data_IF_110233072072
#
_entry.id   IF_110233072072
#
_cell.length_a   1.000
_cell.length_b   1.000
_cell.length_c   1.000
_cell.angle_alpha   90.00
_cell.angle_beta   90.00
_cell.angle_gamma   90.00
#
_symmetry.space_group_name_H-M   'P 1'
#
loop_
_entity.id
_entity.type
_entity.pdbx_description
1 polymer ?
#
# COMPACT_ATOMS: atom_id res chain seq x y z
N UNK A 1 4.72 -0.82 2.94
CA UNK A 1 5.40 -0.31 3.58
C UNK A 1 6.70 0.19 3.09
N UNK A 2 6.83 1.96 3.07
CA UNK A 2 7.72 2.61 2.63
C UNK A 2 9.02 2.38 3.81
N UNK A 3 10.14 1.46 3.27
CA UNK A 3 11.18 1.45 3.97
C UNK A 3 12.44 2.40 3.33
N UNK A 4 12.61 4.17 3.82
CA UNK A 4 13.41 4.38 3.07
C UNK A 4 15.11 4.33 3.47
N UNK A 5 15.60 3.36 2.39
CA UNK A 5 17.11 2.90 3.11
C UNK A 5 18.05 3.93 2.59
N UNK A 6 18.91 4.70 2.91
CA UNK A 6 19.86 4.07 4.25
C UNK A 6 18.92 4.71 5.60
N UNK A 7 18.59 3.98 6.98
CA UNK A 7 18.05 4.33 7.99
C UNK A 7 19.25 5.65 8.34
N UNK A 8 17.82 7.23 8.28
CA UNK A 8 18.85 8.29 8.71
C UNK A 8 19.29 8.81 10.28
N UNK A 9 18.71 7.81 11.23
CA UNK A 9 19.21 7.69 12.54
C UNK A 9 18.48 6.51 13.44
N UNK A 10 19.05 6.14 14.46
CA UNK A 10 18.73 4.60 15.53
C UNK A 10 17.28 4.92 15.48
N UNK A 11 16.66 5.40 15.67
CA UNK A 11 15.12 5.19 15.98
C UNK A 11 14.48 4.80 14.33
N UNK A 12 15.01 5.40 13.41
CA UNK A 12 14.51 4.53 11.95
C UNK A 12 14.45 3.11 12.04
N UNK A 13 16.48 3.04 12.46
CA UNK A 13 16.70 1.78 12.45
C UNK A 13 15.64 0.70 13.18
N UNK A 14 15.66 1.35 14.35
CA UNK A 14 15.01 0.05 14.97
C UNK A 14 13.69 -0.09 14.41
N UNK A 15 12.77 0.84 14.08
CA UNK A 15 11.62 0.63 13.68
C UNK A 15 11.81 -0.46 11.86
N UNK A 16 12.37 -0.29 11.80
CA UNK A 16 12.80 -1.49 10.45
C UNK A 16 13.16 -2.68 11.11
N UNK A 17 14.11 -3.03 11.86
CA UNK A 17 14.04 -3.88 12.68
C UNK A 17 13.21 -4.46 12.87
N UNK A 18 12.15 -3.65 14.07
CA UNK A 18 10.71 -4.21 14.43
C UNK A 18 9.74 -4.77 13.29
N UNK A 19 9.62 -4.00 12.45
CA UNK A 19 9.39 -4.67 10.94
C UNK A 19 9.52 -5.90 10.52
N UNK A 20 11.06 -5.73 10.58
CA UNK A 20 11.60 -7.05 9.81
C UNK A 20 11.46 -8.29 10.64
N UNK A 21 11.57 -8.19 12.05
CA UNK A 21 11.04 -9.36 12.87
C UNK A 21 9.61 -9.48 13.22
N UNK A 22 8.70 -8.60 12.93
CA UNK A 22 7.59 -8.83 12.25
C UNK A 22 6.85 -9.72 10.94
N UNK A 23 7.75 -9.29 10.38
CA UNK A 23 7.67 -10.00 8.79
C UNK A 23 7.76 -11.29 8.62
N UNK A 24 8.93 -11.69 9.86
CA UNK A 24 9.52 -13.12 9.60
C UNK A 24 9.12 -13.80 10.99
N UNK A 25 8.40 -13.35 12.06
CA UNK A 25 7.43 -14.19 12.88
C UNK A 25 6.45 -14.39 12.58
N UNK A 26 5.59 -13.58 11.65
CA UNK A 26 4.35 -13.85 11.02
C UNK A 26 4.57 -14.39 9.20
N UNK A 27 5.50 -14.72 9.00
CA UNK A 27 5.88 -15.85 7.91
C UNK A 27 5.24 -14.41 6.67
N UNK A 28 5.44 -13.55 6.50
CA UNK A 28 4.94 -12.27 5.67
C UNK A 28 5.73 -12.59 4.45
N UNK A 29 5.29 -13.08 3.10
CA UNK A 29 5.69 -13.69 2.35
C UNK A 29 6.13 -12.85 1.39
N UNK A 30 5.50 -11.65 0.94
CA UNK A 30 5.96 -10.58 0.37
C UNK A 30 6.43 -9.20 1.13
N UNK A 31 7.58 -9.56 1.56
CA UNK A 31 8.06 -8.09 2.68
C UNK A 31 9.33 -7.83 1.51
N UNK A 32 9.37 -6.83 1.30
CA UNK A 32 10.35 -6.56 0.54
C UNK A 32 12.00 -5.63 1.32
N UNK A 33 12.50 -5.92 1.56
CA UNK A 33 13.80 -5.71 2.59
C UNK A 33 14.78 -4.54 1.59
N UNK A 34 15.61 -4.26 2.86
CA UNK A 34 16.73 -3.47 1.97
C UNK A 34 17.64 -4.04 0.53
N UNK A 35 17.14 -3.34 -0.20
CA UNK A 35 18.02 -3.72 -1.65
C UNK A 35 17.24 -4.55 -2.66
N UNK A 36 15.71 -4.75 -1.93
CA UNK A 36 14.57 -4.82 -2.49
C UNK A 36 13.30 -4.13 -2.89
N UNK A 37 13.48 -3.03 -2.27
CA UNK A 37 12.33 -2.19 -1.99
C UNK A 37 12.51 -1.02 -3.10
N UNK A 38 11.09 -0.38 -3.00
CA UNK A 38 10.85 1.06 -4.14
C UNK A 38 9.60 1.34 -3.46
N UNK A 39 8.98 2.73 -4.54
CA UNK A 39 8.18 2.97 -4.15
C UNK A 39 6.92 1.93 -4.32
N UNK A 40 6.39 2.21 -3.16
CA UNK A 40 5.51 1.10 -2.57
C UNK A 40 4.07 0.96 -3.70
N UNK A 41 3.58 2.15 -4.22
CA UNK A 41 2.32 1.64 -5.25
C UNK A 41 3.40 1.96 -6.84
N UNK A 42 4.36 2.00 -6.95
CA UNK A 42 5.17 1.55 -8.07
C UNK A 42 4.98 -0.08 -8.49
N UNK A 43 6.05 -0.66 -6.93
CA UNK A 43 6.56 -1.93 -6.44
C UNK A 43 5.34 -2.97 -6.70
N UNK A 44 4.32 -2.58 -5.91
CA UNK A 44 3.21 -3.48 -5.96
C UNK A 44 2.80 -4.06 -7.72
N UNK A 45 2.40 -2.91 -8.31
CA UNK A 45 2.24 -3.20 -9.56
C UNK A 45 2.92 -4.15 -9.93
N UNK A 46 4.62 -3.87 -10.54
CA UNK A 46 5.26 -4.11 -11.02
C UNK A 46 5.30 -5.85 -10.65
N UNK A 47 5.19 -6.17 -9.84
CA UNK A 47 5.55 -7.72 -8.98
C UNK A 47 4.39 -8.43 -9.40
N UNK A 48 2.90 -7.49 -9.97
CA UNK A 48 1.81 -8.03 -9.82
C UNK A 48 1.21 -8.71 -8.99
N UNK A 49 1.46 -8.05 -7.79
CA UNK A 49 0.73 -7.99 -6.17
C UNK A 49 -0.75 -6.86 -6.17
N UNK A 50 -0.85 -6.79 -7.30
CA UNK A 50 -1.93 -5.82 -7.42
C UNK A 50 -2.75 -6.27 -8.70
N UNK A 51 -4.06 -7.01 -8.76
CA UNK A 51 -5.09 -7.35 -9.59
C UNK A 51 -6.69 -6.33 -9.33
N UNK A 52 -7.53 -6.44 -10.81
CA UNK A 52 -8.20 -6.04 -11.05
C UNK A 52 -9.34 -6.78 -9.98
N UNK A 53 -10.26 -6.30 -9.46
CA UNK A 53 -11.04 -6.76 -8.27
C UNK A 53 -10.98 -7.31 -7.20
N UNK A 54 -9.87 -7.04 -6.70
CA UNK A 54 -9.05 -7.16 -5.27
C UNK A 54 -9.28 -6.09 -4.41
N UNK A 55 -9.36 -6.47 -3.60
CA UNK A 55 -9.59 -5.44 -1.84
C UNK A 55 -7.80 -5.05 -1.20
N UNK A 56 -7.49 -3.74 -1.89
CA UNK A 56 -6.42 -4.00 -1.01
C UNK A 56 -6.32 -2.59 -0.12
N UNK A 57 -6.09 -3.08 1.06
CA UNK A 57 -6.17 -2.13 1.99
C UNK A 57 -4.56 -1.71 2.99
N UNK A 58 -3.83 -0.68 2.78
CA UNK A 58 -2.93 0.14 3.30
C UNK A 58 -2.99 1.31 4.69
N UNK A 59 -1.96 1.26 5.17
CA UNK A 59 -1.42 2.31 6.26
C UNK A 59 -1.09 3.50 5.22
N UNK A 60 -0.83 4.07 4.65
CA UNK A 60 -1.29 4.78 3.54
C UNK A 60 -1.98 5.98 2.71
N UNK A 61 -2.18 6.89 2.55
CA UNK A 61 -3.12 7.88 2.03
C UNK A 61 -3.31 7.36 0.63
N UNK A 62 -2.13 6.86 0.32
CA UNK A 62 -1.81 6.93 -1.20
C UNK A 62 -2.22 5.49 -2.14
N UNK A 63 -2.58 4.65 -0.67
CA UNK A 63 -3.10 3.10 -1.47
C UNK A 63 -4.51 3.20 -2.09
N UNK A 64 -4.71 4.48 -2.21
CA UNK A 64 -6.41 4.51 -3.19
C UNK A 64 -5.62 4.79 -4.82
N UNK A 65 -4.24 4.55 -4.75
CA UNK A 65 -3.68 4.17 -6.60
C UNK A 65 -4.11 3.20 -7.01
N UNK A 66 -4.27 2.01 -6.94
CA UNK A 66 -4.57 0.80 -7.02
C UNK A 66 -5.61 0.68 -7.48
N UNK A 67 -6.55 1.54 -7.33
CA UNK A 67 -8.27 1.87 -7.98
C UNK A 67 -7.93 2.15 -9.22
N UNK A 68 -6.87 2.63 -9.76
CA UNK A 68 -6.55 3.03 -11.07
C UNK A 68 -6.57 1.50 -12.27
N UNK A 69 -6.04 0.42 -11.27
CA UNK A 69 -5.68 -0.74 -11.46
C UNK A 69 -7.18 -1.70 -11.78
N UNK A 70 -8.12 -1.13 -11.36
CA UNK A 70 -9.39 -2.07 -11.23
C UNK A 70 -9.39 -3.03 -9.97
N UNK A 71 -8.70 -2.47 -8.87
CA UNK A 71 -8.91 -2.76 -7.21
C UNK A 71 -9.95 -1.98 -6.55
N UNK A 72 -10.32 -2.57 -5.80
CA UNK A 72 -11.23 -1.73 -4.35
C UNK A 72 -10.08 -1.56 -3.47
N UNK A 73 -9.51 -0.21 -3.66
CA UNK A 73 -8.66 0.16 -2.81
C UNK A 73 -8.03 1.37 -1.78
N UNK A 74 -7.82 1.72 -0.57
CA UNK A 74 -8.02 2.84 0.36
C UNK A 74 -7.17 2.37 1.25
N UNK A 75 -6.62 4.18 2.07
CA UNK A 75 -6.16 3.93 3.53
C UNK A 75 -6.83 3.43 4.35
N UNK A 76 -6.00 3.11 5.50
CA UNK A 76 -6.90 3.16 6.96
C UNK A 76 -6.21 3.62 7.82
N UNK A 77 -6.27 3.58 9.03
CA UNK A 77 -5.83 4.09 10.53
C UNK A 77 -5.08 2.60 10.55
N UNK A 78 -3.90 3.19 11.25
CA UNK A 78 -2.89 1.97 11.68
C UNK A 78 -3.50 1.25 12.77
N UNK A 79 -4.65 1.30 13.44
CA UNK A 79 -5.38 0.23 14.46
C UNK A 79 -6.16 -0.46 13.92
N UNK A 80 -7.01 -0.26 12.68
CA UNK A 80 -7.66 -0.65 12.17
C UNK A 80 -6.57 -1.67 11.25
N UNK A 81 -5.50 -1.30 10.37
CA UNK A 81 -4.78 -2.06 9.60
C UNK A 81 -4.45 -3.32 10.91
N UNK A 82 -4.02 -3.32 11.88
CA UNK A 82 -3.69 -4.14 12.84
C UNK A 82 -4.60 -5.25 13.30
N UNK A 83 -6.14 -4.49 12.98
CA UNK A 83 -6.94 -5.49 13.53
C UNK A 83 -7.43 -6.75 12.30
N UNK A 84 -7.20 -5.57 11.01
CA UNK A 84 -7.69 -6.29 9.62
C UNK A 84 -6.79 -7.70 9.70
N UNK A 85 -5.54 -7.01 9.89
CA UNK A 85 -4.00 -8.17 10.35
C UNK A 85 -4.27 -9.43 11.06
N UNK A 86 -4.53 -9.24 12.05
CA UNK A 86 -4.98 -10.11 12.87
C UNK A 86 -6.76 -10.91 12.66
N UNK A 87 -7.43 -10.10 12.54
CA UNK A 87 -8.86 -11.00 12.20
C UNK A 87 -9.04 -11.56 10.59
N UNK A 88 -8.73 -11.10 9.76
CA UNK A 88 -8.98 -11.12 8.11
C UNK A 88 -9.77 -10.76 7.98
N UNK A 89 -11.05 -9.42 9.16
CA UNK A 89 -11.58 -8.92 8.66
C UNK A 89 -11.85 -7.32 8.50
N UNK A 90 -12.26 -6.17 8.20
CA UNK A 90 -12.40 -5.22 7.95
C UNK A 90 -13.82 -4.73 7.53
N UNK A 91 -14.50 -3.48 8.51
CA UNK A 91 -15.93 -2.93 8.09
C UNK A 91 -15.34 -1.76 7.25
N UNK A 92 -16.20 -1.56 6.44
CA UNK A 92 -16.51 -0.35 5.66
C UNK A 92 -18.13 0.27 5.44
N UNK A 93 -18.31 1.84 5.66
CA UNK A 93 -19.18 2.38 5.45
C UNK A 93 -19.45 2.36 3.91
N UNK A 94 -20.59 1.93 2.97
CA UNK A 94 -20.63 2.29 1.82
C UNK A 94 -20.68 3.79 1.30
N UNK A 95 -19.54 4.60 0.95
CA UNK A 95 -19.85 5.97 0.60
C UNK A 95 -20.59 6.48 -0.63
N UNK A 96 -20.75 7.63 -0.80
CA UNK A 96 -21.46 8.12 -1.75
C UNK A 96 -20.13 7.98 -2.97
N UNK A 97 -20.48 7.43 -4.09
CA UNK A 97 -19.77 7.60 -5.29
C UNK A 97 -19.76 9.44 -5.75
N UNK A 98 -18.93 9.70 -6.74
CA UNK A 98 -18.48 10.55 -7.10
C UNK A 98 -17.84 10.00 -8.36
N UNK A 99 -18.55 10.60 -9.59
CA UNK A 99 -18.21 10.10 -11.01
C UNK A 99 -17.06 11.13 -11.49
N UNK A 100 -15.93 10.84 -11.66
CA UNK A 100 -15.04 12.08 -12.70
C UNK A 100 -14.76 11.74 -13.89
N UNK A 101 -15.10 12.17 -14.84
CA UNK A 101 -14.86 11.78 -16.06
C UNK A 101 -13.82 13.14 -16.59
N UNK A 102 -12.57 12.65 -17.02
CA UNK A 102 -11.38 12.65 -17.60
C UNK A 102 -11.36 13.16 -19.02
N UNK A 103 -12.17 14.28 -19.78
CA UNK A 103 -12.10 14.31 -21.31
C UNK A 103 -10.09 14.94 -21.52
N UNK A 104 -9.59 13.99 -22.78
CA UNK A 104 -8.32 14.65 -23.12
C UNK A 104 -8.24 16.01 -23.59
N UNK A 105 -7.74 16.70 -22.87
CA UNK A 105 -7.51 18.22 -23.46
C UNK A 105 -6.70 18.06 -24.02
N UNK A 106 -6.54 18.47 -24.95
CA UNK A 106 -5.35 18.82 -26.36
C UNK A 106 -3.73 17.94 -25.98
N UNK A 107 -3.69 17.13 -27.14
CA UNK A 107 -2.03 17.13 -27.25
C UNK A 107 -1.07 18.36 -27.12
N UNK A 108 -0.55 18.68 -26.60
CA UNK A 108 0.35 19.59 -26.36
C UNK A 108 1.46 19.42 -27.40
N UNK A 109 1.37 19.59 -28.68
CA UNK A 109 2.05 19.21 -30.19
C UNK A 109 3.54 19.94 -29.75
N UNK A 110 4.45 18.97 -29.26
CA UNK A 110 6.00 19.52 -28.99
C UNK A 110 6.32 18.78 -30.31
#
# INVERSE_FOLDING_TARGET
MLFRSPCKDIKSAELCLQARNFAHKHNITNFFDVGQMGVEHALLPEKGLCAPGEIIVGADSHTCTYGALGAFSTGIGSTDMAAAMATGLLWFKVPAAIKVTLKEIGRAHV
#
